data_IF_437351055461
#
_entry.id   IF_437351055461
#
_cell.length_a   1.000
_cell.length_b   1.000
_cell.length_c   1.000
_cell.angle_alpha   90.00
_cell.angle_beta   90.00
_cell.angle_gamma   90.00
#
_symmetry.space_group_name_H-M   'P 1'
#
loop_
_entity.id
_entity.type
_entity.pdbx_description
1 polymer ?
#
# COMPACT_ATOMS: atom_id res chain seq x y z
N UNK A 1 -23.99 -16.18 7.52
CA UNK A 1 -22.31 -15.95 7.29
C UNK A 1 -21.86 -16.64 8.78
N UNK A 2 -21.07 -16.91 8.54
CA UNK A 2 -19.94 -17.22 9.59
C UNK A 2 -18.84 -15.82 9.57
N UNK A 3 -18.73 -16.32 11.27
CA UNK A 3 -17.47 -14.56 11.75
C UNK A 3 -16.66 -15.03 11.12
N UNK A 4 -15.99 -14.01 10.42
CA UNK A 4 -14.23 -13.73 9.86
C UNK A 4 -13.60 -13.51 10.86
N UNK A 5 -12.45 -13.69 10.62
CA UNK A 5 -11.27 -13.61 11.27
C UNK A 5 -10.52 -12.28 10.65
N UNK A 6 -9.99 -11.65 11.21
CA UNK A 6 -9.42 -9.94 10.54
C UNK A 6 -8.56 -10.64 9.44
N UNK A 7 -7.86 -11.64 9.70
CA UNK A 7 -6.73 -11.88 8.75
C UNK A 7 -7.39 -12.32 7.45
N UNK A 8 -8.61 -13.02 7.23
CA UNK A 8 -9.63 -13.14 6.13
C UNK A 8 -9.98 -12.14 5.76
N UNK A 9 -10.17 -11.32 6.88
CA UNK A 9 -11.12 -9.51 6.14
C UNK A 9 -9.98 -8.56 5.07
N UNK A 10 -8.84 -8.72 5.75
CA UNK A 10 -7.80 -8.05 5.26
C UNK A 10 -7.83 -8.75 3.31
N UNK A 11 -7.71 -10.13 3.73
CA UNK A 11 -7.29 -10.84 2.25
C UNK A 11 -8.25 -10.35 0.98
N UNK A 12 -9.97 -10.33 1.86
CA UNK A 12 -11.01 -9.81 1.12
C UNK A 12 -10.69 -8.31 0.39
N UNK A 13 -10.46 -7.72 1.88
CA UNK A 13 -9.91 -6.73 0.99
C UNK A 13 -9.33 -5.77 -0.05
N UNK A 14 -7.91 -6.91 0.65
CA UNK A 14 -7.07 -6.90 -1.00
C UNK A 14 -6.91 -7.59 -1.80
N UNK A 15 -8.17 -8.31 -2.19
CA UNK A 15 -7.94 -9.59 -3.06
C UNK A 15 -8.09 -9.23 -4.47
N UNK A 16 -7.48 -9.34 -5.35
CA UNK A 16 -7.87 -8.58 -7.03
C UNK A 16 -8.81 -9.10 -7.39
N UNK A 17 -10.12 -10.15 -6.62
CA UNK A 17 -11.29 -9.96 -6.87
C UNK A 17 -11.96 -8.91 -6.54
N UNK A 18 -11.48 -8.01 -5.57
CA UNK A 18 -11.93 -6.36 -5.14
C UNK A 18 -11.58 -5.59 -6.20
N UNK A 19 -12.37 -5.61 -7.32
CA UNK A 19 -12.08 -4.89 -8.52
C UNK A 19 -12.32 -3.28 -8.36
N UNK A 20 -12.86 -2.77 -7.06
CA UNK A 20 -13.46 -1.46 -6.95
C UNK A 20 -12.56 -0.98 -5.56
N UNK A 21 -11.79 -1.81 -5.00
CA UNK A 21 -10.78 -1.87 -4.21
C UNK A 21 -10.57 -0.08 -4.07
N UNK A 22 -10.71 0.44 -3.24
CA UNK A 22 -9.99 2.12 -3.07
C UNK A 22 -9.23 2.27 -1.65
N UNK A 23 -8.88 3.37 -1.57
CA UNK A 23 -8.24 3.69 -0.52
C UNK A 23 -8.80 3.58 0.95
N UNK A 24 -9.97 3.33 1.14
CA UNK A 24 -10.99 2.95 2.38
C UNK A 24 -10.32 1.92 2.68
N UNK A 25 -10.59 0.32 1.27
CA UNK A 25 -10.54 -0.59 1.91
C UNK A 25 -9.29 -0.81 2.40
N UNK A 26 -7.93 -0.57 1.45
CA UNK A 26 -6.78 -0.96 2.14
C UNK A 26 -6.93 -0.35 3.63
N UNK A 27 -7.12 0.90 3.65
CA UNK A 27 -7.21 1.60 5.05
C UNK A 27 -7.85 1.11 5.83
N UNK A 28 -8.72 0.27 5.83
CA UNK A 28 -9.62 -0.66 6.85
C UNK A 28 -8.83 -2.14 7.31
N UNK A 29 -8.10 -2.36 5.74
CA UNK A 29 -7.14 -3.73 5.85
C UNK A 29 -5.90 -3.68 6.66
N UNK A 30 -5.11 -2.46 6.65
CA UNK A 30 -4.06 -2.01 7.34
C UNK A 30 -5.13 -1.84 9.19
N UNK A 31 -5.93 -0.68 9.62
CA UNK A 31 -6.57 -1.22 10.68
C UNK A 31 -6.99 -2.37 11.65
N UNK A 32 -7.17 -3.38 10.74
CA UNK A 32 -7.38 -4.87 10.86
C UNK A 32 -6.39 -5.84 11.20
N UNK A 33 -5.23 -5.32 11.05
CA UNK A 33 -4.09 -5.86 11.89
C UNK A 33 -3.69 -5.85 13.17
N UNK A 34 -4.25 -4.57 13.55
CA UNK A 34 -4.42 -4.36 15.07
C UNK A 34 -5.24 -5.88 16.04
N UNK A 35 -5.56 -6.28 14.76
CA UNK A 35 -7.09 -7.28 15.53
C UNK A 35 -6.49 -8.70 15.18
N UNK A 36 -5.29 -8.96 14.72
CA UNK A 36 -4.98 -10.04 14.63
C UNK A 36 -3.93 -10.52 15.65
N UNK A 37 -4.47 -11.75 16.54
CA UNK A 37 -3.87 -12.01 17.88
C UNK A 37 -2.33 -12.67 17.80
N UNK A 38 -1.07 -12.47 18.58
CA UNK A 38 -0.26 -13.04 18.40
C UNK A 38 0.09 -14.39 18.73
N UNK A 39 -1.56 -15.15 18.29
CA UNK A 39 -1.19 -16.59 18.72
C UNK A 39 -1.51 -17.03 17.14
N UNK A 40 -1.70 -15.95 16.47
CA UNK A 40 -2.20 -16.58 14.92
C UNK A 40 -1.07 -16.69 13.98
N UNK A 41 0.02 -16.93 14.50
CA UNK A 41 1.30 -16.93 13.59
C UNK A 41 1.90 -16.55 12.30
N UNK A 42 0.65 -15.48 12.32
CA UNK A 42 0.67 -14.63 10.86
C UNK A 42 1.62 -13.32 11.15
N UNK A 43 2.19 -13.24 9.86
CA UNK A 43 3.41 -12.78 9.54
C UNK A 43 2.94 -10.98 9.59
N UNK A 44 2.76 -10.38 10.44
CA UNK A 44 1.91 -9.08 10.29
C UNK A 44 3.14 -7.74 9.66
N UNK A 45 4.20 -8.03 9.41
CA UNK A 45 4.77 -7.21 8.84
C UNK A 45 4.67 -7.22 7.03
N UNK A 46 4.57 -8.90 6.87
CA UNK A 46 4.78 -8.95 5.18
C UNK A 46 3.39 -8.91 4.75
N UNK A 47 2.37 -9.37 5.88
CA UNK A 47 1.05 -8.52 5.53
C UNK A 47 0.96 -7.02 5.19
N UNK A 48 1.77 -6.55 5.72
CA UNK A 48 2.05 -5.08 5.39
C UNK A 48 2.25 -4.50 4.48
N UNK A 49 3.47 -5.09 3.67
CA UNK A 49 3.97 -5.18 2.52
C UNK A 49 2.96 -5.86 1.61
N UNK A 50 2.46 -6.70 1.68
CA UNK A 50 1.20 -7.40 0.46
C UNK A 50 0.07 -6.29 0.44
N UNK A 51 -0.18 -5.80 1.43
CA UNK A 51 -1.01 -4.88 1.06
C UNK A 51 -0.89 -3.50 0.60
N UNK A 52 0.23 -3.28 1.06
CA UNK A 52 1.26 -1.91 0.10
C UNK A 52 1.20 -2.08 -1.32
N UNK A 53 1.84 -3.47 -1.49
CA UNK A 53 1.75 -3.60 -2.77
C UNK A 53 0.79 -4.11 -4.06
N UNK A 54 0.01 -4.85 -3.22
CA UNK A 54 -1.47 -4.50 -3.63
C UNK A 54 -2.11 -3.22 -4.12
N UNK A 55 -2.35 -2.19 -3.09
CA UNK A 55 -2.77 -0.85 -3.60
C UNK A 55 -1.90 -0.14 -4.41
N UNK A 56 -0.21 -0.76 -4.44
CA UNK A 56 0.47 0.19 -5.84
C UNK A 56 0.28 -0.87 -7.40
N UNK A 57 0.06 -2.13 -7.00
CA UNK A 57 -0.35 -2.51 -8.30
C UNK A 57 -2.04 -2.21 -9.16
N UNK A 58 -2.77 -1.68 -7.88
CA UNK A 58 -4.32 -1.15 -8.58
C UNK A 58 -4.44 0.04 -9.04
N UNK A 59 -3.09 0.61 -8.74
CA UNK A 59 -2.77 2.10 -9.14
C UNK A 59 -2.70 2.24 -11.15
N UNK A 60 -2.96 3.36 -11.10
CA UNK A 60 -1.99 3.43 -13.17
C UNK A 60 -1.27 4.64 -12.80
N UNK A 61 0.10 3.72 -12.62
CA UNK A 61 0.95 4.71 -12.98
C UNK A 61 2.08 4.88 -14.58
N UNK A 62 0.92 4.65 -15.34
CA UNK A 62 1.25 5.00 -16.79
C UNK A 62 1.10 6.53 -16.80
N UNK A 63 -0.06 7.36 -15.89
CA UNK A 63 0.25 8.74 -16.27
C UNK A 63 1.12 9.54 -15.24
N UNK A 64 1.62 9.27 -14.97
CA UNK A 64 3.21 9.56 -14.30
C UNK A 64 4.42 9.56 -15.22
N UNK A 65 4.43 8.85 -16.08
CA UNK A 65 5.19 8.19 -17.28
C UNK A 65 5.02 9.75 -18.23
N UNK A 66 5.73 10.96 -17.88
CA UNK A 66 6.37 11.94 -18.56
C UNK A 66 5.28 13.50 -18.23
N UNK A 67 5.10 12.65 -17.21
CA UNK A 67 4.57 14.12 -15.89
C UNK A 67 5.43 15.04 -15.98
N UNK A 68 5.27 16.71 -15.93
CA UNK A 68 6.19 17.40 -15.63
C UNK A 68 6.44 17.67 -13.99
N UNK A 69 5.82 16.79 -13.02
CA UNK A 69 4.94 17.13 -12.14
C UNK A 69 5.26 15.14 -11.60
N UNK A 70 6.00 14.48 -11.27
CA UNK A 70 5.85 13.08 -10.66
C UNK A 70 4.79 12.99 -9.70
N UNK A 71 5.32 14.13 -8.79
CA UNK A 71 4.53 14.21 -7.64
C UNK A 71 3.17 13.93 -7.54
N UNK A 72 3.01 15.04 -7.71
CA UNK A 72 1.22 15.72 -8.37
C UNK A 72 0.57 14.26 -9.02
N UNK A 73 1.17 14.08 -9.79
CA UNK A 73 0.90 12.65 -11.11
C UNK A 73 0.16 11.79 -9.45
N UNK A 74 1.70 11.41 -9.15
CA UNK A 74 1.07 10.13 -7.83
C UNK A 74 -0.02 10.73 -7.02
N UNK A 75 -0.77 11.78 -6.92
CA UNK A 75 -1.16 12.44 -5.46
C UNK A 75 -2.67 11.97 -5.86
N UNK A 76 -3.24 11.19 -6.90
CA UNK A 76 -4.55 10.69 -7.09
C UNK A 76 -4.22 9.49 -6.86
N UNK A 77 -3.35 8.48 -6.85
CA UNK A 77 -3.30 7.26 -6.52
C UNK A 77 -3.58 6.47 -4.93
N UNK A 78 -4.48 5.46 -4.84
CA UNK A 78 -4.42 4.89 -3.89
C UNK A 78 -3.61 4.76 -2.64
N UNK A 79 -2.29 4.48 -3.30
CA UNK A 79 -1.19 4.39 -2.12
C UNK A 79 -0.99 5.58 -1.19
N UNK A 80 -0.79 7.07 -2.46
CA UNK A 80 -0.33 8.48 -1.77
C UNK A 80 -1.88 8.82 -0.77
N UNK A 81 -3.17 8.49 -1.23
CA UNK A 81 -4.27 8.76 -0.64
C UNK A 81 -4.26 7.85 1.06
N UNK A 82 -3.94 6.44 0.43
CA UNK A 82 -3.48 5.68 2.03
C UNK A 82 -2.25 6.76 3.17
N UNK A 83 -1.43 7.02 2.58
CA UNK A 83 -0.40 7.95 3.56
C UNK A 83 -0.68 8.97 4.15
N UNK A 84 -1.68 9.54 2.99
CA UNK A 84 -2.66 11.08 3.83
C UNK A 84 -3.60 11.11 4.83
N UNK A 85 -4.21 9.94 4.42
CA UNK A 85 -5.20 9.60 5.62
C UNK A 85 -4.44 8.73 7.09
N UNK A 86 -3.36 8.05 6.74
CA UNK A 86 -2.56 7.99 8.23
C UNK A 86 -2.14 8.85 8.25
N UNK A 87 -1.30 9.95 7.78
CA UNK A 87 -0.77 10.96 8.23
C UNK A 87 -2.15 11.71 9.42
N UNK A 88 -2.96 12.14 8.07
CA UNK A 88 -4.40 13.13 8.33
C UNK A 88 -4.64 12.18 10.34
N UNK A 89 -4.65 11.10 10.40
CA UNK A 89 -4.92 10.27 11.85
C UNK A 89 -3.59 10.59 13.00
N UNK A 90 -2.98 11.17 12.72
CA UNK A 90 -1.73 11.20 13.96
C UNK A 90 -0.60 10.13 13.65
N UNK A 91 -0.94 8.83 12.86
CA UNK A 91 -0.35 7.80 13.14
C UNK A 91 1.17 8.10 12.29
N UNK A 92 2.38 7.89 12.89
CA UNK A 92 3.50 7.47 12.21
C UNK A 92 3.48 6.31 11.04
N UNK A 93 3.79 6.99 9.65
CA UNK A 93 3.93 6.09 8.52
C UNK A 93 5.01 5.30 8.70
N UNK A 94 5.72 5.71 9.70
CA UNK A 94 7.33 4.14 9.84
C UNK A 94 6.59 3.19 10.48
N UNK A 95 5.95 3.52 11.25
CA UNK A 95 4.85 1.91 11.89
C UNK A 95 4.22 1.26 10.81
N UNK A 96 3.84 1.38 9.98
CA UNK A 96 2.93 0.84 8.98
C UNK A 96 3.74 0.29 7.27
N UNK A 97 4.64 1.19 7.36
CA UNK A 97 4.96 1.49 5.82
C UNK A 97 6.77 0.73 5.99
N UNK A 98 6.30 -0.90 5.10
CA UNK A 98 7.38 -1.69 4.72
C UNK A 98 8.42 -0.55 4.26
N UNK A 99 9.62 -1.49 4.27
CA UNK A 99 10.87 -1.11 3.72
C UNK A 99 10.82 -0.68 2.29
N UNK A 100 11.21 0.32 1.40
CA UNK A 100 11.03 0.63 -0.21
C UNK A 100 11.38 -0.51 -0.41
N UNK A 101 12.42 -1.00 -0.33
CA UNK A 101 13.25 -2.41 -0.58
C UNK A 101 12.15 -3.62 -1.17
N UNK A 102 11.76 -4.00 0.31
CA UNK A 102 10.71 -5.24 0.43
C UNK A 102 9.79 -4.92 -0.42
N UNK A 103 9.13 -3.85 -0.90
CA UNK A 103 7.96 -3.38 -1.50
C UNK A 103 9.16 -3.92 -3.35
N UNK A 104 9.29 -3.17 -3.46
CA UNK A 104 10.86 -2.88 -4.51
C UNK A 104 11.31 -4.50 -4.96
N UNK A 105 11.04 -5.56 -4.03
CA UNK A 105 11.15 -6.75 -4.19
C UNK A 105 10.36 -7.40 -4.46
N UNK A 106 9.13 -7.25 -4.13
CA UNK A 106 7.84 -8.04 -4.69
C UNK A 106 7.65 -8.28 -5.98
N UNK A 107 6.98 -9.90 -6.07
CA UNK A 107 6.91 -10.37 -7.28
C UNK A 107 5.60 -9.62 -7.80
N UNK A 108 4.45 -9.50 -7.24
CA UNK A 108 3.60 -8.63 -7.61
C UNK A 108 3.73 -7.15 -8.43
N UNK A 109 4.78 -6.42 -8.22
CA UNK A 109 4.97 -5.41 -8.74
C UNK A 109 6.41 -5.47 -10.06
N UNK A 110 6.09 -6.59 -10.28
CA UNK A 110 7.40 -7.03 -11.51
C UNK A 110 6.68 -6.36 -12.82
N UNK A 111 6.10 -6.23 -12.94
CA UNK A 111 4.81 -5.46 -14.19
C UNK A 111 5.38 -3.79 -14.14
N UNK A 112 5.51 -3.14 -12.91
CA UNK A 112 5.31 -1.77 -12.49
C UNK A 112 6.77 -1.83 -12.80
N UNK A 113 7.90 -2.81 -12.21
CA UNK A 113 9.14 -2.13 -12.19
C UNK A 113 9.84 -2.32 -13.64
N UNK A 114 9.28 -3.26 -14.66
CA UNK A 114 9.62 -2.85 -16.16
C UNK A 114 9.40 -1.88 -16.24
N UNK A 115 8.66 -0.40 -15.50
CA UNK A 115 8.58 0.94 -16.02
C UNK A 115 9.66 1.50 -15.46
N UNK A 116 10.41 2.28 -16.20
CA UNK A 116 11.88 2.87 -15.58
C UNK A 116 11.42 4.11 -14.61
N UNK A 117 10.46 4.55 -14.89
CA UNK A 117 9.77 5.59 -13.88
C UNK A 117 9.46 5.37 -12.22
N UNK A 118 8.81 3.70 -12.28
CA UNK A 118 7.92 3.46 -11.05
C UNK A 118 8.73 3.68 -9.97
N UNK A 119 10.39 3.06 -10.14
CA UNK A 119 11.35 2.68 -8.75
C UNK A 119 11.25 4.04 -8.55
N UNK A 120 11.82 5.39 -9.02
CA UNK A 120 11.85 6.41 -8.64
C UNK A 120 10.91 6.93 -8.42
N UNK A 121 9.90 7.15 -9.05
CA UNK A 121 8.41 7.82 -8.21
C UNK A 121 8.08 7.00 -7.11
N UNK A 122 8.26 5.76 -6.47
CA UNK A 122 7.95 5.13 -5.15
C UNK A 122 9.10 5.82 -4.45
N UNK A 123 10.29 5.68 -4.59
CA UNK A 123 11.21 6.40 -3.76
C UNK A 123 11.15 8.00 -3.24
N UNK A 124 10.89 8.56 -4.49
CA UNK A 124 10.37 10.26 -4.64
C UNK A 124 9.52 10.03 -3.06
N UNK A 125 8.57 9.30 -3.33
CA UNK A 125 7.07 9.37 -2.68
C UNK A 125 7.70 9.17 -0.96
N UNK A 126 8.05 8.14 -1.19
CA UNK A 126 8.93 7.64 0.64
C UNK A 126 9.84 8.19 1.09
N UNK A 127 10.71 9.27 0.14
CA UNK A 127 11.36 10.87 0.76
C UNK A 127 10.48 11.41 1.48
N UNK A 128 9.29 12.04 0.52
CA UNK A 128 8.79 13.45 0.80
C UNK A 128 7.80 12.89 1.67
N UNK A 129 7.27 11.97 1.78
CA UNK A 129 6.03 11.31 3.07
C UNK A 129 6.83 10.71 4.51
N UNK A 130 8.15 10.74 4.43
CA UNK A 130 8.77 9.84 5.51
C UNK A 130 9.57 11.19 5.91
N UNK A 131 10.12 11.97 5.75
CA UNK A 131 10.73 13.69 5.79
C UNK A 131 10.02 13.84 6.99
N UNK A 132 10.62 14.03 8.03
CA UNK A 132 10.02 14.62 9.19
C UNK A 132 10.04 16.55 9.33
#
# INVERSE_FOLDING_TARGET
MPLLSAHHLINLYISDDNRRANEYDFKKALDLLEYINQEDEVDIEGLKCEIFCKALKKDDWSSADGSDDPLEAAKDSIFVKILQKLIQEGVHLQTYLPDVKDILQSEELERLKSKSSFEFLLRANYEHYLQP
#
